data_IF_270713701696
#
_entry.id   IF_270713701696
#
_cell.length_a   1.000
_cell.length_b   1.000
_cell.length_c   1.000
_cell.angle_alpha   90.00
_cell.angle_beta   90.00
_cell.angle_gamma   90.00
#
_symmetry.space_group_name_H-M   'P 1'
#
loop_
_entity.id
_entity.type
_entity.pdbx_description
1 polymer ?
#
# COMPACT_ATOMS: atom_id res chain seq x y z
N UNK A 1 17.38 -2.84 85.71
CA UNK A 1 17.86 -2.72 84.21
C UNK A 1 16.72 -2.81 83.40
N UNK A 2 16.19 -2.30 82.79
CA UNK A 2 14.95 -2.40 81.96
C UNK A 2 15.66 -2.31 80.34
N UNK A 3 15.67 -3.39 79.83
CA UNK A 3 15.63 -3.79 78.73
C UNK A 3 14.59 -3.07 77.48
N UNK A 4 14.84 -2.05 76.84
CA UNK A 4 13.72 -1.77 76.05
C UNK A 4 14.29 -2.10 74.50
N UNK A 5 13.38 -3.10 74.40
CA UNK A 5 13.52 -3.33 72.62
C UNK A 5 12.78 -2.61 71.58
N UNK A 6 13.37 -2.02 70.86
CA UNK A 6 12.81 -1.30 69.22
C UNK A 6 12.58 -1.68 68.18
N UNK A 7 11.04 -2.24 68.22
CA UNK A 7 10.68 -2.49 66.77
C UNK A 7 10.51 -2.08 66.18
N UNK A 8 11.39 -2.00 64.90
CA UNK A 8 11.56 -1.03 63.65
C UNK A 8 10.31 -1.81 62.80
N UNK A 9 9.38 -1.32 62.42
CA UNK A 9 8.16 -1.42 61.38
C UNK A 9 8.86 -0.88 59.88
N UNK A 10 8.76 -1.91 59.09
CA UNK A 10 9.36 -2.05 57.46
C UNK A 10 7.75 -1.53 57.13
N UNK A 11 7.46 -0.01 56.61
CA UNK A 11 6.53 0.08 55.81
C UNK A 11 6.86 -0.50 54.42
N UNK A 12 6.60 -1.61 53.80
CA UNK A 12 6.79 -2.02 53.01
C UNK A 12 5.79 -0.75 51.41
N UNK A 13 5.70 0.05 50.87
CA UNK A 13 4.84 0.96 50.22
C UNK A 13 5.04 0.17 48.62
N UNK A 14 4.07 -1.14 48.35
CA UNK A 14 3.30 -1.11 47.07
C UNK A 14 2.82 -0.42 46.70
N UNK A 15 4.10 1.17 45.47
CA UNK A 15 4.09 1.64 44.28
C UNK A 15 3.53 0.61 43.09
N UNK A 16 2.05 1.18 43.03
CA UNK A 16 1.88 0.00 41.27
C UNK A 16 2.77 0.73 40.37
N UNK A 17 3.75 -0.16 40.10
CA UNK A 17 4.29 0.24 38.68
C UNK A 17 3.80 0.23 37.39
N UNK A 18 2.74 1.06 36.83
CA UNK A 18 3.27 1.65 35.51
C UNK A 18 3.52 1.13 34.60
N UNK A 19 3.18 -0.34 33.78
CA UNK A 19 4.29 -0.64 33.07
C UNK A 19 3.65 0.51 31.91
N UNK A 20 4.45 1.44 31.58
CA UNK A 20 4.07 1.80 29.85
C UNK A 20 3.93 0.88 29.31
N UNK A 21 2.92 0.61 28.57
CA UNK A 21 3.04 -0.53 27.39
C UNK A 21 3.20 0.00 26.01
N UNK A 22 4.33 0.09 25.52
CA UNK A 22 5.00 0.82 24.39
C UNK A 22 4.40 -0.07 23.36
N UNK A 23 4.23 0.48 21.89
CA UNK A 23 3.38 0.31 20.43
C UNK A 23 4.25 -0.48 20.16
N UNK A 24 4.09 -1.57 19.79
CA UNK A 24 4.87 -2.21 18.44
C UNK A 24 4.97 -1.60 17.70
N UNK A 25 6.06 -1.45 16.89
CA UNK A 25 6.43 -1.09 15.58
C UNK A 25 7.14 -1.92 15.01
N UNK A 26 6.55 -2.25 13.62
CA UNK A 26 6.95 -3.22 12.91
C UNK A 26 7.13 -2.42 11.69
N UNK A 27 8.27 -2.35 10.61
CA UNK A 27 8.71 -1.85 9.45
C UNK A 27 9.24 -2.95 8.58
N UNK A 28 8.63 -3.14 7.32
CA UNK A 28 8.82 -3.73 6.55
C UNK A 28 9.02 -2.95 4.85
N UNK A 29 10.55 -3.74 4.38
CA UNK A 29 11.07 -3.07 3.29
C UNK A 29 11.03 -3.94 2.10
N UNK A 30 10.64 -3.72 0.69
CA UNK A 30 10.92 -4.20 -0.15
C UNK A 30 11.55 -3.72 -1.58
N UNK A 31 12.40 -4.21 -1.44
CA UNK A 31 12.90 -3.65 -3.26
C UNK A 31 12.34 -4.99 -4.43
N UNK A 32 11.82 -4.25 -5.31
CA UNK A 32 11.41 -4.71 -6.36
C UNK A 32 12.29 -5.36 -7.26
N UNK A 33 13.64 -5.18 -7.13
CA UNK A 33 14.48 -5.39 -7.76
C UNK A 33 14.90 -7.12 -7.13
N UNK A 34 14.30 -7.45 -6.22
CA UNK A 34 14.42 -8.82 -6.04
C UNK A 34 13.79 -9.38 -6.38
N UNK A 35 13.31 -10.96 -6.26
CA UNK A 35 12.14 -11.56 -5.98
C UNK A 35 11.23 -12.13 -4.71
N UNK A 36 10.92 -10.72 -4.36
CA UNK A 36 9.85 -10.43 -3.60
C UNK A 36 8.58 -11.34 -3.16
N UNK A 37 8.09 -12.33 -4.18
CA UNK A 37 7.33 -12.91 -4.02
C UNK A 37 5.71 -12.53 -4.35
N UNK A 38 5.78 -10.79 -4.98
CA UNK A 38 4.48 -10.78 -4.98
C UNK A 38 3.90 -11.01 -6.18
N UNK A 39 2.33 -11.33 -6.12
CA UNK A 39 1.77 -12.31 -6.96
C UNK A 39 0.98 -10.75 -7.41
N UNK A 40 0.73 -10.71 -9.19
CA UNK A 40 0.20 -9.86 -9.71
C UNK A 40 -1.07 -9.98 -10.44
N UNK A 41 -2.44 -9.38 -10.05
CA UNK A 41 -3.65 -9.28 -10.32
C UNK A 41 -4.31 -8.64 -11.67
N UNK A 42 -5.21 -8.43 -12.46
CA UNK A 42 -5.74 -7.69 -12.50
C UNK A 42 -7.19 -7.58 -12.67
N UNK A 43 -8.29 -6.84 -12.21
CA UNK A 43 -9.83 -6.58 -11.94
C UNK A 43 -10.03 -5.60 -13.10
N UNK A 44 -11.61 -5.68 -12.61
CA UNK A 44 -12.30 -3.81 -13.66
C UNK A 44 -12.31 -4.30 -15.09
N UNK A 45 -12.11 -5.72 -15.80
CA UNK A 45 -11.81 -6.33 -16.69
C UNK A 45 -13.19 -6.91 -17.26
N UNK A 46 -13.88 -7.35 -18.74
CA UNK A 46 -14.77 -8.57 -19.28
C UNK A 46 -13.77 -9.65 -19.24
N UNK A 47 -14.32 -11.09 -19.03
CA UNK A 47 -13.57 -12.47 -18.18
C UNK A 47 -13.19 -12.64 -20.24
N UNK A 48 -12.07 -12.82 -20.63
CA UNK A 48 -11.34 -12.96 -21.86
C UNK A 48 -10.77 -12.42 -22.48
N UNK A 49 -10.70 -11.32 -22.38
CA UNK A 49 -10.50 -10.26 -22.94
C UNK A 49 -9.23 -9.92 -22.59
N UNK A 50 -8.30 -11.07 -21.99
CA UNK A 50 -6.93 -10.37 -21.67
C UNK A 50 -5.55 -10.06 -22.69
N UNK A 51 -6.14 -10.54 -23.59
CA UNK A 51 -5.45 -10.37 -24.80
C UNK A 51 -5.38 -9.13 -25.56
N UNK A 52 -6.71 -8.54 -25.30
CA UNK A 52 -7.25 -7.29 -26.09
C UNK A 52 -6.45 -6.29 -24.90
N UNK A 53 -7.07 -6.39 -23.48
CA UNK A 53 -6.85 -5.18 -22.63
C UNK A 53 -4.63 -5.46 -22.47
N UNK A 54 -4.34 -6.39 -23.45
CA UNK A 54 -2.64 -6.51 -23.25
C UNK A 54 -1.97 -6.74 -21.83
N UNK A 55 -2.54 -7.14 -21.28
CA UNK A 55 -2.09 -7.12 -19.48
C UNK A 55 -0.55 -8.19 -19.57
N UNK A 56 0.24 -7.08 -18.80
CA UNK A 56 1.66 -8.25 -18.92
C UNK A 56 2.08 -7.89 -17.80
N UNK A 57 2.78 -8.48 -17.50
CA UNK A 57 3.21 -8.06 -15.79
C UNK A 57 4.67 -8.78 -15.92
N UNK A 58 6.22 -8.49 -15.36
CA UNK A 58 7.10 -8.91 -15.29
C UNK A 58 8.21 -8.34 -14.02
N UNK A 59 8.54 -9.18 -13.36
CA UNK A 59 9.17 -9.34 -12.28
C UNK A 59 11.08 -9.15 -12.51
N UNK A 60 11.43 -8.24 -11.89
CA UNK A 60 12.89 -8.10 -11.99
C UNK A 60 13.31 -7.33 -13.53
N UNK A 61 12.57 -6.61 -14.18
CA UNK A 61 12.34 -5.77 -14.94
C UNK A 61 13.21 -5.14 -14.63
N UNK A 62 14.23 -5.01 -15.76
CA UNK A 62 15.10 -3.67 -16.07
C UNK A 62 13.97 -2.09 -16.46
N UNK A 63 14.46 -1.25 -15.65
CA UNK A 63 14.10 0.37 -15.40
C UNK A 63 14.13 0.45 -17.16
N UNK A 64 13.53 1.85 -17.47
CA UNK A 64 13.76 2.68 -18.80
C UNK A 64 15.27 2.85 -18.32
N UNK A 65 16.31 3.28 -19.64
CA UNK A 65 17.43 3.64 -19.42
C UNK A 65 17.40 5.30 -18.90
N UNK A 66 16.48 5.96 -18.68
CA UNK A 66 16.43 7.60 -18.75
C UNK A 66 16.48 7.68 -16.71
N UNK A 67 16.20 5.98 -16.83
CA UNK A 67 16.28 6.00 -14.70
C UNK A 67 18.21 5.72 -14.55
N UNK A 68 19.02 6.65 -14.32
CA UNK A 68 20.31 6.66 -14.71
C UNK A 68 21.21 5.17 -13.66
N UNK A 69 20.38 4.90 -12.90
CA UNK A 69 20.92 3.11 -12.48
C UNK A 69 20.13 1.85 -13.07
N UNK A 70 20.69 1.25 -12.56
CA UNK A 70 20.63 -0.35 -13.20
C UNK A 70 19.95 -0.81 -11.94
N UNK A 71 18.80 -0.09 -12.06
CA UNK A 71 17.41 -0.67 -11.06
C UNK A 71 16.86 -1.55 -11.76
N UNK A 72 16.13 -2.17 -11.01
CA UNK A 72 15.18 -3.44 -11.37
C UNK A 72 14.19 -3.05 -10.72
N UNK A 73 12.53 -3.63 -11.58
CA UNK A 73 11.79 -3.11 -10.40
C UNK A 73 10.34 -4.28 -10.50
N UNK A 74 9.57 -4.17 -10.47
CA UNK A 74 7.97 -4.58 -10.85
C UNK A 74 7.42 -3.96 -11.52
N UNK A 75 7.17 -4.30 -13.04
CA UNK A 75 6.79 -3.93 -14.13
C UNK A 75 5.42 -4.68 -14.34
N UNK A 76 4.62 -3.59 -14.42
CA UNK A 76 2.89 -4.17 -14.30
C UNK A 76 2.05 -3.06 -15.69
N UNK A 77 1.69 -3.45 -16.51
CA UNK A 77 1.28 -3.17 -17.84
C UNK A 77 -0.04 -3.36 -18.22
N UNK A 78 -0.87 -2.51 -18.55
CA UNK A 78 -2.31 -2.61 -19.29
C UNK A 78 -2.96 -1.98 -20.40
N UNK A 79 -3.60 -2.16 -21.03
CA UNK A 79 -4.23 -0.91 -22.52
C UNK A 79 -5.59 -1.06 -21.40
N UNK A 80 -6.35 -0.10 -20.76
CA UNK A 80 -7.56 0.43 -20.81
C UNK A 80 -8.54 0.20 -21.59
N UNK A 81 -9.51 -0.53 -21.77
CA UNK A 81 -10.44 -0.40 -22.75
C UNK A 81 -11.82 -0.37 -22.16
N UNK A 82 -12.12 -0.14 -20.57
CA UNK A 82 -12.87 -0.18 -19.56
C UNK A 82 -13.21 0.70 -18.75
N UNK A 83 -12.62 1.86 -19.28
CA UNK A 83 -12.74 2.95 -18.13
C UNK A 83 -12.21 2.87 -16.63
N UNK A 84 -11.77 1.70 -16.27
CA UNK A 84 -11.62 1.28 -14.67
C UNK A 84 -10.81 0.05 -14.54
N UNK A 85 -9.63 0.41 -15.75
CA UNK A 85 -8.87 -0.94 -15.62
C UNK A 85 -7.86 -1.04 -13.95
N UNK A 86 -8.41 -1.73 -13.05
CA UNK A 86 -7.56 -1.67 -12.24
C UNK A 86 -6.32 -3.25 -12.15
N UNK A 87 -4.85 -2.84 -12.13
CA UNK A 87 -4.09 -3.52 -12.31
C UNK A 87 -3.17 -3.90 -10.69
N UNK A 88 -2.79 -4.46 -9.71
CA UNK A 88 -2.52 -4.53 -8.73
C UNK A 88 -1.56 -5.59 -8.61
N UNK A 89 -1.02 -5.37 -7.36
CA UNK A 89 0.37 -6.32 -6.96
C UNK A 89 0.05 -6.55 -5.55
N UNK A 90 -0.13 -7.97 -4.65
CA UNK A 90 -0.45 -8.01 -3.32
C UNK A 90 0.61 -8.95 -2.81
N UNK A 91 0.98 -9.04 -1.49
CA UNK A 91 1.86 -9.75 -0.59
C UNK A 91 1.30 -10.00 0.52
N UNK A 92 2.02 -11.42 1.27
CA UNK A 92 1.38 -11.19 2.93
C UNK A 92 2.48 -10.80 3.37
N UNK A 93 1.92 -10.40 4.13
CA UNK A 93 2.68 -10.11 5.90
C UNK A 93 2.71 -10.99 6.96
N UNK A 94 3.78 -11.41 7.22
CA UNK A 94 3.67 -12.15 8.88
C UNK A 94 4.32 -11.66 10.06
N UNK A 95 4.66 -12.02 11.42
CA UNK A 95 5.32 -11.92 12.18
C UNK A 95 4.25 -10.38 12.83
N UNK A 96 3.09 -9.83 12.72
CA UNK A 96 2.83 -8.81 13.80
C UNK A 96 2.26 -9.96 15.14
N UNK A 97 1.64 -9.37 15.73
CA UNK A 97 0.63 -9.87 16.98
C UNK A 97 -0.40 -10.03 16.29
N UNK A 98 -1.00 -11.36 17.13
CA UNK A 98 -2.44 -11.74 15.94
C UNK A 98 -3.17 -10.40 16.97
N UNK A 99 -4.67 -10.69 16.05
CA UNK A 99 -5.73 -10.63 16.81
C UNK A 99 -5.65 -8.67 17.12
N UNK A 100 -4.18 -8.33 16.10
CA UNK A 100 -3.89 -6.65 16.60
C UNK A 100 -4.08 -5.38 15.64
N UNK A 101 -5.08 -4.31 15.86
CA UNK A 101 -5.05 -3.40 15.43
C UNK A 101 -3.69 -2.58 15.19
N UNK A 102 -3.29 -2.19 14.18
CA UNK A 102 -2.13 -1.43 13.52
C UNK A 102 -2.66 -0.01 13.07
N UNK A 103 -2.18 0.72 13.30
CA UNK A 103 -2.04 2.02 12.33
C UNK A 103 -1.08 1.44 11.42
N UNK A 104 -1.27 2.06 9.95
CA UNK A 104 -0.30 1.96 9.08
C UNK A 104 0.06 3.10 8.18
N UNK A 105 1.05 3.41 8.07
CA UNK A 105 2.13 3.72 7.05
C UNK A 105 2.48 3.31 5.80
N UNK A 106 2.65 4.09 4.72
CA UNK A 106 3.27 3.50 3.29
C UNK A 106 4.13 4.82 2.65
N UNK A 107 5.02 4.32 2.62
CA UNK A 107 5.90 4.97 1.26
C UNK A 107 6.67 3.97 0.06
N UNK A 108 6.00 4.55 -1.18
CA UNK A 108 5.73 3.73 -2.44
C UNK A 108 6.42 4.23 -3.47
N UNK A 109 7.56 3.75 -3.77
CA UNK A 109 8.44 4.58 -5.42
C UNK A 109 8.22 3.71 -6.42
N UNK A 110 8.03 4.37 -7.16
CA UNK A 110 7.85 3.95 -8.81
C UNK A 110 8.06 4.54 -10.05
N UNK A 111 8.84 4.04 -11.03
CA UNK A 111 9.11 5.28 -12.46
C UNK A 111 8.05 5.08 -12.88
N UNK A 112 7.48 6.10 -13.82
CA UNK A 112 6.27 6.31 -14.49
C UNK A 112 6.94 7.57 -15.57
N UNK A 113 6.24 7.09 -16.85
CA UNK A 113 6.24 8.47 -17.98
C UNK A 113 5.17 9.45 -18.53
N UNK A 114 4.24 9.44 -17.54
CA UNK A 114 2.77 10.13 -17.80
C UNK A 114 3.25 11.36 -17.51
N UNK A 115 2.91 12.40 -18.38
CA UNK A 115 2.81 13.61 -18.10
C UNK A 115 1.63 13.97 -17.08
N UNK A 116 2.50 15.17 -16.30
CA UNK A 116 1.09 15.58 -15.63
C UNK A 116 0.61 16.95 -16.31
N UNK A 117 -0.90 17.02 -16.46
CA UNK A 117 -1.74 17.95 -17.04
C UNK A 117 -1.70 17.93 -18.46
N UNK A 118 -1.36 16.55 -18.84
CA UNK A 118 -1.44 15.95 -20.62
C UNK A 118 -3.51 15.45 -20.40
N UNK A 119 -3.64 15.57 -21.78
CA UNK A 119 -5.14 14.99 -22.12
C UNK A 119 -4.74 13.88 -23.08
N UNK A 120 -5.64 13.13 -22.60
CA UNK A 120 -5.82 11.30 -23.53
C UNK A 120 -7.40 11.24 -23.56
N UNK A 121 -8.05 9.25 -24.15
CA UNK A 121 -9.03 9.60 -24.27
C UNK A 121 -9.40 8.96 -22.64
N UNK A 122 -10.57 9.31 -22.00
CA UNK A 122 -10.64 8.93 -20.80
C UNK A 122 -10.37 9.80 -20.04
N UNK A 123 -9.35 10.22 -19.79
CA UNK A 123 -8.77 11.10 -19.06
C UNK A 123 -7.37 11.34 -19.58
N UNK A 124 -6.15 11.92 -18.00
CA UNK A 124 -4.90 12.34 -18.52
C UNK A 124 -4.12 10.96 -18.06
N UNK A 125 -3.49 10.41 -18.71
CA UNK A 125 -2.15 9.68 -18.47
C UNK A 125 -1.40 9.70 -17.09
N UNK A 126 -1.72 10.67 -16.84
CA UNK A 126 -0.37 11.44 -15.42
C UNK A 126 -1.76 11.37 -14.30
N UNK A 127 -2.63 12.32 -14.74
CA UNK A 127 -3.95 12.68 -13.37
C UNK A 127 -4.63 11.66 -13.51
N UNK A 128 -5.32 11.10 -14.67
CA UNK A 128 -6.80 9.89 -14.18
C UNK A 128 -5.94 8.49 -14.23
N UNK A 129 -5.24 8.53 -13.77
CA UNK A 129 -4.77 6.72 -12.70
C UNK A 129 -4.01 6.97 -11.97
N UNK A 130 -5.03 6.15 -11.02
CA UNK A 130 -4.95 6.46 -9.34
C UNK A 130 -4.21 5.42 -9.01
N UNK A 131 -2.93 5.67 -8.31
CA UNK A 131 -1.91 5.00 -7.02
C UNK A 131 -2.97 4.63 -6.02
N UNK A 132 -3.19 3.69 -5.68
CA UNK A 132 -4.12 2.76 -4.57
C UNK A 132 -3.00 1.79 -3.62
N UNK A 133 -3.27 1.82 -2.48
CA UNK A 133 -2.23 1.21 -1.49
C UNK A 133 -3.41 0.71 -0.47
N UNK A 134 -2.86 -0.75 0.00
CA UNK A 134 -4.15 -0.87 1.67
C UNK A 134 -3.21 -2.18 2.09
N UNK A 135 -2.92 -2.25 3.60
CA UNK A 135 -3.24 -4.07 4.04
C UNK A 135 -4.64 -3.84 4.62
N UNK A 136 -5.02 -5.31 4.12
CA UNK A 136 -6.02 -5.81 4.51
C UNK A 136 -5.83 -7.20 5.42
N UNK A 137 -7.02 -7.72 6.33
CA UNK A 137 -6.82 -8.93 6.47
C UNK A 137 -7.56 -9.98 5.83
N UNK A 138 -8.15 -9.93 4.68
CA UNK A 138 -8.41 -10.97 3.87
C UNK A 138 -7.22 -11.04 2.18
N UNK A 139 -7.15 -12.09 1.69
CA UNK A 139 -6.83 -12.33 0.57
C UNK A 139 -6.91 -12.00 -0.69
N UNK A 140 -6.35 -11.20 -1.19
CA UNK A 140 -6.79 -10.07 -2.87
C UNK A 140 -6.96 -11.37 -3.33
N UNK A 141 -8.63 -11.18 -3.78
CA UNK A 141 -8.66 -12.23 -4.74
C UNK A 141 -9.37 -11.38 -6.03
N UNK A 142 -9.25 -11.89 -6.90
CA UNK A 142 -10.31 -11.65 -8.87
C UNK A 142 -11.19 -12.81 -8.33
N UNK A 143 -12.79 -12.07 -8.49
CA UNK A 143 -13.32 -13.20 -9.19
C UNK A 143 -13.89 -13.00 -9.99
N UNK A 144 -15.56 -14.07 -10.59
CA UNK A 144 -16.27 -13.64 -12.07
C UNK A 144 -17.60 -12.67 -11.06
N UNK A 145 -17.83 -11.67 -11.62
CA UNK A 145 -18.92 -11.31 -11.50
C UNK A 145 -20.40 -10.71 -12.48
N UNK A 146 -21.18 -11.23 -12.95
CA UNK A 146 -21.79 -11.26 -14.87
C UNK A 146 -20.83 -10.92 -15.64
N UNK A 147 -19.76 -11.88 -15.69
CA UNK A 147 -18.58 -11.61 -17.17
C UNK A 147 -17.80 -11.10 -16.78
N UNK A 148 -17.62 -9.95 -15.77
CA UNK A 148 -16.57 -8.97 -15.53
C UNK A 148 -15.71 -9.12 -14.39
N UNK A 149 -14.23 -9.46 -14.62
CA UNK A 149 -13.46 -9.92 -12.90
C UNK A 149 -13.34 -8.45 -12.52
N UNK A 150 -13.62 -8.78 -10.98
CA UNK A 150 -13.91 -7.88 -9.80
C UNK A 150 -12.78 -8.57 -8.95
N UNK A 151 -12.37 -6.95 -8.05
CA UNK A 151 -11.57 -7.69 -6.76
C UNK A 151 -12.38 -7.95 -5.67
N UNK A 152 -12.27 -9.07 -4.68
CA UNK A 152 -13.33 -9.23 -3.09
C UNK A 152 -12.68 -7.76 -2.25
N UNK A 153 -12.05 -6.27 -2.47
CA UNK A 153 -11.84 -5.66 -1.68
C UNK A 153 -12.31 -4.56 -2.38
N UNK A 154 -12.78 -3.69 -1.06
CA UNK A 154 -13.50 -2.45 -1.76
C UNK A 154 -11.92 -1.65 -1.74
N UNK A 155 -11.88 -1.28 -3.13
CA UNK A 155 -10.69 -0.38 -3.34
C UNK A 155 -11.20 1.19 -3.54
N UNK A 156 -12.30 1.34 -3.39
CA UNK A 156 -13.18 2.74 -3.96
C UNK A 156 -13.16 2.72 -5.49
N UNK A 157 -13.44 3.54 -6.33
CA UNK A 157 -13.58 4.15 -7.33
C UNK A 157 -12.64 5.36 -8.00
N UNK A 158 -11.61 5.38 -8.87
CA UNK A 158 -10.09 5.84 -9.52
C UNK A 158 -10.12 7.11 -8.39
N UNK A 159 -10.49 8.39 -7.96
CA UNK A 159 -10.41 9.23 -7.52
C UNK A 159 -10.79 9.17 -5.65
N UNK A 160 -11.33 8.06 -5.76
CA UNK A 160 -12.01 7.56 -4.43
C UNK A 160 -11.75 6.58 -3.61
N UNK A 161 -11.21 6.88 -1.91
CA UNK A 161 -10.81 5.95 -1.23
C UNK A 161 -11.88 4.55 -1.13
N UNK A 162 -11.56 3.63 -1.47
CA UNK A 162 -11.97 2.39 -0.34
C UNK A 162 -11.96 2.07 1.41
N UNK A 163 -12.95 1.71 1.54
CA UNK A 163 -12.59 1.28 2.71
C UNK A 163 -11.01 -0.25 3.00
N UNK A 164 -10.59 -0.64 1.89
CA UNK A 164 -9.68 -1.49 2.08
C UNK A 164 -8.42 -0.59 1.34
N UNK A 165 -8.89 0.27 0.65
CA UNK A 165 -7.00 0.64 -0.14
C UNK A 165 -7.72 2.24 -0.15
N UNK A 166 -6.16 2.97 -0.04
CA UNK A 166 -6.48 4.43 -0.10
C UNK A 166 -5.70 4.70 -1.48
N UNK A 167 -6.62 5.94 -2.09
CA UNK A 167 -5.74 6.68 -3.18
C UNK A 167 -4.84 7.14 -2.61
N UNK A 168 -3.50 7.01 -2.67
CA UNK A 168 -2.35 8.09 -1.89
C UNK A 168 -1.98 9.20 -3.20
N UNK A 169 -2.31 9.18 -4.61
CA UNK A 169 -2.25 10.25 -5.52
C UNK A 169 -1.62 9.77 -6.93
N UNK A 170 -1.57 10.10 -8.17
CA UNK A 170 -1.68 9.67 -9.51
C UNK A 170 -0.02 9.06 -10.00
N UNK A 171 -0.43 8.77 -11.09
CA UNK A 171 0.93 8.24 -11.94
C UNK A 171 1.37 9.39 -12.09
N UNK A 172 1.06 10.48 -12.64
CA UNK A 172 1.45 12.01 -13.15
C UNK A 172 2.90 12.07 -12.28
N UNK A 173 4.10 12.16 -13.59
CA UNK A 173 5.22 13.22 -13.44
C UNK A 173 5.73 14.13 -13.96
N UNK A 174 6.15 14.81 -13.45
CA UNK A 174 6.68 16.60 -14.64
C UNK A 174 7.90 15.65 -15.56
N UNK A 175 7.05 15.67 -16.56
CA UNK A 175 7.82 15.36 -18.10
C UNK A 175 7.31 15.69 -19.29
N UNK A 176 7.90 16.32 -20.16
CA UNK A 176 7.13 16.54 -21.50
C UNK A 176 7.22 16.25 -22.53
N UNK A 177 8.32 14.76 -22.35
CA UNK A 177 9.04 14.24 -23.68
C UNK A 177 8.77 12.65 -23.29
N UNK A 178 7.72 12.62 -22.63
CA UNK A 178 7.10 10.75 -21.53
C UNK A 178 8.34 10.29 -21.13
N UNK A 179 9.46 10.76 -20.57
CA UNK A 179 10.84 10.21 -20.63
C UNK A 179 10.44 9.70 -18.48
N UNK A 180 10.90 8.59 -18.52
CA UNK A 180 10.98 7.83 -17.32
C UNK A 180 11.08 8.60 -16.17
N UNK A 181 10.68 8.89 -14.64
CA UNK A 181 10.86 9.44 -13.56
C UNK A 181 10.70 8.70 -12.48
N UNK A 182 11.83 8.81 -11.29
CA UNK A 182 11.12 8.48 -10.45
C UNK A 182 9.86 9.40 -9.32
N UNK A 183 8.78 8.23 -8.72
CA UNK A 183 7.94 9.38 -7.86
C UNK A 183 7.76 8.34 -6.53
N UNK A 184 7.88 8.87 -5.34
CA UNK A 184 7.53 8.23 -4.09
C UNK A 184 6.16 9.14 -3.73
N UNK A 185 5.08 8.17 -3.97
CA UNK A 185 3.90 8.71 -3.16
C UNK A 185 3.48 7.61 -1.40
N UNK A 186 2.39 8.67 -0.32
CA UNK A 186 2.33 9.64 -0.78
C UNK A 186 3.61 10.82 -0.73
N UNK A 187 2.85 11.83 -1.16
CA UNK A 187 3.10 13.19 -0.54
C UNK A 187 2.90 13.78 0.78
N UNK A 188 3.56 13.48 1.78
CA UNK A 188 3.54 14.03 2.94
C UNK A 188 3.60 15.32 3.81
N UNK A 189 4.25 16.20 2.71
CA UNK A 189 3.90 17.87 3.08
C UNK A 189 2.37 18.06 2.93
N UNK A 190 1.16 17.67 2.25
CA UNK A 190 0.47 17.40 1.82
C UNK A 190 -0.96 17.08 3.70
N UNK A 191 -1.33 17.81 3.91
CA UNK A 191 -1.94 17.81 5.29
C UNK A 191 -3.40 16.92 5.50
N UNK A 192 -3.79 17.35 4.84
CA UNK A 192 -5.07 15.95 4.09
C UNK A 192 -4.40 14.74 4.06
N UNK A 193 -3.38 14.31 3.35
CA UNK A 193 -3.23 13.20 3.41
C UNK A 193 -2.51 12.81 4.28
N UNK A 194 -1.73 13.45 5.35
CA UNK A 194 -1.24 13.09 6.54
C UNK A 194 -2.28 12.58 7.24
N UNK A 195 -3.99 13.24 7.40
CA UNK A 195 -4.95 12.91 8.23
C UNK A 195 -5.91 11.77 7.70
N UNK A 196 -5.38 11.84 6.39
CA UNK A 196 -6.07 10.57 5.80
C UNK A 196 -5.44 9.17 6.60
N UNK A 197 -3.97 9.27 6.53
CA UNK A 197 -2.91 8.44 6.64
C UNK A 197 -3.23 8.12 8.41
N UNK A 198 -3.01 8.71 9.27
CA UNK A 198 -3.72 8.79 10.48
C UNK A 198 -4.40 7.95 10.70
N UNK A 199 -5.68 7.97 10.07
CA UNK A 199 -7.16 7.06 10.39
C UNK A 199 -7.00 6.18 9.84
N UNK A 200 -5.90 5.53 8.84
CA UNK A 200 -6.29 4.26 8.41
C UNK A 200 -4.78 2.80 9.26
N UNK A 201 -6.18 2.18 9.28
CA UNK A 201 -5.57 0.53 10.27
C UNK A 201 -6.34 -0.36 9.75
N UNK A 202 -5.32 -1.49 10.50
CA UNK A 202 -5.95 -2.53 10.06
C UNK A 202 -5.84 -3.78 11.25
N UNK A 203 -6.43 -4.50 11.23
CA UNK A 203 -6.40 -5.68 12.21
C UNK A 203 -6.28 -7.18 11.51
N UNK A 204 -4.76 -7.90 12.24
CA UNK A 204 -4.37 -9.15 11.94
C UNK A 204 -5.07 -10.15 11.97
N UNK A 205 -5.14 -11.03 11.53
CA UNK A 205 -5.84 -12.44 11.95
C UNK A 205 -5.03 -12.98 13.00
N UNK A 206 -5.88 -14.26 13.58
CA UNK A 206 -5.26 -14.79 14.10
C UNK A 206 -3.83 -15.38 14.34
N UNK A 207 -3.28 -15.61 13.37
CA UNK A 207 -1.77 -15.78 13.43
C UNK A 207 -0.47 -15.00 13.17
N UNK A 208 -1.06 -12.99 13.22
CA UNK A 208 -0.66 -12.11 12.99
C UNK A 208 -0.20 -11.89 11.43
N UNK A 209 -0.67 -11.91 10.86
CA UNK A 209 -1.36 -11.55 9.02
C UNK A 209 -1.75 -10.58 8.61
N UNK A 210 -1.10 -10.08 7.80
CA UNK A 210 -2.53 -9.16 6.57
C UNK A 210 -1.75 -9.29 5.38
N UNK A 211 -2.68 -8.82 4.36
CA UNK A 211 -2.12 -8.77 3.25
C UNK A 211 -2.09 -7.56 3.12
N UNK A 212 -0.40 -6.82 1.70
CA UNK A 212 -0.73 -5.88 1.40
C UNK A 212 -1.11 -6.16 0.05
N UNK A 213 -1.61 -4.99 -0.60
CA UNK A 213 -1.81 -4.78 -1.77
C UNK A 213 -1.84 -3.02 -2.50
N UNK A 214 -1.70 -3.12 -3.81
CA UNK A 214 -0.94 -2.03 -4.07
C UNK A 214 -1.31 -2.31 -6.05
N UNK A 215 -1.60 -1.13 -6.29
CA UNK A 215 -1.99 -1.02 -7.66
C UNK A 215 -2.22 0.44 -8.50
N UNK A 216 -2.78 0.38 -9.61
CA UNK A 216 -3.70 1.37 -10.23
C UNK A 216 -4.65 1.31 -10.96
N UNK A 217 -5.88 2.26 -10.27
CA UNK A 217 -7.34 2.56 -10.83
C UNK A 217 -7.39 3.17 -11.70
N UNK A 218 -7.04 2.99 -13.41
CA UNK A 218 -7.12 3.98 -14.44
C UNK A 218 -8.55 4.48 -15.11
N UNK A 219 -9.11 5.94 -14.76
CA UNK A 219 -9.77 6.31 -16.03
C UNK A 219 -9.57 6.60 -17.18
N UNK A 220 -8.02 6.45 -17.23
CA UNK A 220 -7.41 6.98 -19.03
C UNK A 220 -7.47 5.45 -19.63
N UNK A 221 -8.14 5.71 -20.67
CA UNK A 221 -8.59 4.82 -21.92
C UNK A 221 -7.17 4.42 -23.09
N UNK A 222 -6.06 3.84 -22.24
CA UNK A 222 -5.02 3.78 -23.18
C UNK A 222 -3.96 2.97 -22.27
N UNK A 223 -2.83 2.47 -23.00
CA UNK A 223 -1.87 1.57 -22.70
C UNK A 223 -1.12 2.43 -21.23
N UNK A 224 -1.00 1.42 -20.04
CA UNK A 224 -0.24 2.45 -19.00
C UNK A 224 0.55 1.05 -18.33
N UNK A 225 1.74 1.75 -18.37
CA UNK A 225 3.26 0.85 -17.43
C UNK A 225 3.34 1.25 -16.46
N UNK A 226 4.06 1.01 -15.43
CA UNK A 226 4.48 1.48 -14.31
C UNK A 226 5.30 -0.03 -13.65
N UNK A 227 6.36 0.68 -13.06
CA UNK A 227 7.74 -0.05 -12.72
C UNK A 227 7.77 0.59 -11.25
N UNK A 228 7.01 -0.98 -10.61
CA UNK A 228 7.72 -0.31 -8.83
C UNK A 228 8.62 -0.75 -8.51
N UNK A 229 9.27 0.52 -7.86
CA UNK A 229 10.86 -0.12 -7.63
C UNK A 229 11.28 -0.29 -5.90
N UNK A 230 10.40 0.28 -4.80
CA UNK A 230 10.36 0.09 -3.64
C UNK A 230 9.36 0.87 -3.17
N UNK A 231 8.93 -0.10 -1.75
CA UNK A 231 7.58 -0.22 -0.81
C UNK A 231 8.54 -0.47 0.45
N UNK A 232 7.69 0.93 1.46
CA UNK A 232 8.40 0.69 3.06
C UNK A 232 6.80 0.67 3.82
N UNK A 233 6.50 -0.20 4.16
CA UNK A 233 5.15 0.07 5.15
C UNK A 233 5.41 -0.11 7.00
N UNK A 234 5.23 0.64 7.77
CA UNK A 234 5.12 0.52 9.03
C UNK A 234 4.14 0.53 9.65
N UNK A 235 3.70 -0.72 10.31
CA UNK A 235 2.74 -0.96 11.31
C UNK A 235 2.85 -0.70 12.89
N UNK A 236 2.40 0.39 13.17
CA UNK A 236 2.55 0.94 14.48
C UNK A 236 1.09 0.17 15.44
N UNK A 237 1.33 -0.66 16.25
CA UNK A 237 0.19 -1.36 17.31
C UNK A 237 -0.44 0.38 18.03
N UNK A 238 -1.84 0.09 17.74
CA UNK A 238 -2.98 0.76 18.66
C UNK A 238 -3.38 0.28 20.08
N UNK A 239 -2.52 0.80 20.84
CA UNK A 239 -2.99 0.70 22.10
C UNK A 239 -4.40 1.50 22.73
N UNK A 240 -5.51 1.14 23.45
CA UNK A 240 -6.29 0.87 23.43
C UNK A 240 -5.89 2.09 24.86
N UNK A 241 -6.06 3.56 24.69
CA UNK A 241 -6.50 4.66 25.96
C UNK A 241 -7.28 4.05 26.89
N UNK A 242 -6.28 3.90 27.80
CA UNK A 242 -7.57 3.33 29.19
C UNK A 242 -8.10 4.54 29.35
N UNK A 243 -9.28 4.58 29.59
CA UNK A 243 -10.07 5.87 30.40
C UNK A 243 -10.08 6.13 31.69
#
# INVERSE_FOLDING_TARGET
>A
MKKCSLFLFFIVSNYPTFAWNTPDIKTYKYTFSKAENFKVSYADYPKGQEQFFELQFKNNATLPYEIKSQLHGLKISGNNHSDDLFMYAYKKVKGLKPNTNYHVSFSLEFASNAPVGSSGVGGSPGDSVYVKIGAVSKEPQRYLDNNYYQINLDKGNQERDGKDMLLIGTLGVDTQDNIYRLKTLPYLPNEEMQTKLSKYSVTTNNNGEVWLVLGTDSGYESTTTVFYTNLSVTFKERIPQTQ
#
